data_IF_086193693765
#
_entry.id   IF_086193693765
#
_cell.length_a   1.000
_cell.length_b   1.000
_cell.length_c   1.000
_cell.angle_alpha   90.00
_cell.angle_beta   90.00
_cell.angle_gamma   90.00
#
_symmetry.space_group_name_H-M   'P 1'
#
loop_
_entity.id
_entity.type
_entity.pdbx_description
1 polymer ?
#
# COMPACT_ATOMS: atom_id res chain seq x y z
N UNK A 1 2.27 15.17 -23.45
CA UNK A 1 3.14 14.23 -23.78
C UNK A 1 4.00 13.91 -25.13
N UNK A 2 5.16 13.87 -25.66
CA UNK A 2 6.34 14.08 -26.59
C UNK A 2 5.86 12.99 -27.56
N UNK A 3 6.29 13.11 -28.61
CA UNK A 3 5.88 11.69 -29.64
C UNK A 3 6.53 10.82 -29.32
N UNK A 4 7.43 10.66 -28.94
CA UNK A 4 8.74 9.85 -28.29
C UNK A 4 7.68 9.19 -27.22
N UNK A 5 7.46 9.72 -25.98
CA UNK A 5 6.76 9.30 -25.16
C UNK A 5 5.30 8.15 -25.12
N UNK A 6 4.42 9.31 -26.34
CA UNK A 6 3.35 8.49 -26.95
C UNK A 6 3.57 6.78 -27.19
N UNK A 7 4.81 7.23 -28.31
CA UNK A 7 5.17 5.40 -28.89
C UNK A 7 5.94 4.88 -27.88
N UNK A 8 6.14 5.40 -26.87
CA UNK A 8 7.30 4.46 -26.06
C UNK A 8 6.05 3.82 -24.14
N UNK A 9 4.99 4.74 -24.70
CA UNK A 9 3.80 4.17 -23.72
C UNK A 9 2.84 3.31 -24.46
N UNK A 10 2.54 3.14 -26.08
CA UNK A 10 2.02 2.36 -26.63
C UNK A 10 2.66 0.87 -26.83
N UNK A 11 3.65 0.67 -27.10
CA UNK A 11 4.96 -0.72 -27.26
C UNK A 11 5.43 -0.59 -26.32
N UNK A 12 5.29 -0.58 -25.11
CA UNK A 12 4.91 -0.73 -23.65
C UNK A 12 3.55 -1.46 -23.03
N UNK A 13 2.95 -0.69 -23.33
CA UNK A 13 1.25 -1.07 -23.35
C UNK A 13 0.91 -2.05 -24.13
N UNK A 14 0.92 -2.46 -25.52
CA UNK A 14 0.84 -3.49 -26.38
C UNK A 14 1.86 -4.69 -25.58
N UNK A 15 3.47 -4.94 -25.17
CA UNK A 15 3.88 -5.71 -24.14
C UNK A 15 3.38 -6.10 -23.38
N UNK A 16 2.59 -5.24 -21.94
CA UNK A 16 1.87 -5.74 -20.86
C UNK A 16 0.78 -6.96 -21.63
N UNK A 17 -0.14 -6.00 -22.17
CA UNK A 17 -1.42 -6.69 -22.93
C UNK A 17 -0.96 -8.27 -23.45
N UNK A 18 -0.13 -8.25 -24.35
CA UNK A 18 -0.14 -9.67 -25.06
C UNK A 18 0.24 -10.45 -23.81
N UNK A 19 1.07 -10.31 -22.89
CA UNK A 19 1.65 -10.76 -21.97
C UNK A 19 0.27 -11.00 -20.91
N UNK A 20 -0.27 -10.01 -20.81
CA UNK A 20 -1.71 -10.57 -19.76
C UNK A 20 -2.62 -11.70 -20.28
N UNK A 21 -3.13 -11.71 -21.28
CA UNK A 21 -3.72 -12.21 -22.60
C UNK A 21 -3.23 -13.71 -23.14
N UNK A 22 -1.49 -14.22 -22.46
CA UNK A 22 -1.18 -14.96 -22.66
C UNK A 22 -0.64 -15.27 -24.68
N UNK A 23 -0.49 -13.93 -24.95
CA UNK A 23 0.17 -14.00 -26.18
C UNK A 23 1.63 -13.74 -26.33
N UNK A 24 2.19 -13.93 -27.22
CA UNK A 24 3.52 -13.64 -27.68
C UNK A 24 3.84 -12.35 -27.51
N UNK A 25 4.45 -11.84 -26.75
CA UNK A 25 5.16 -10.29 -26.71
C UNK A 25 6.07 -10.28 -27.71
N UNK A 26 6.48 -9.18 -27.66
CA UNK A 26 7.93 -8.20 -28.18
C UNK A 26 9.06 -8.58 -27.74
N UNK A 27 8.67 -8.76 -26.23
CA UNK A 27 9.83 -9.55 -25.29
C UNK A 27 9.03 -9.62 -23.76
N UNK A 28 9.85 -10.11 -23.12
CA UNK A 28 9.49 -10.71 -21.64
C UNK A 28 9.32 -8.98 -20.83
N UNK A 29 7.96 -8.39 -20.62
CA UNK A 29 7.93 -7.42 -19.55
C UNK A 29 8.47 -7.43 -18.41
N UNK A 30 8.96 -6.44 -18.02
CA UNK A 30 9.79 -6.20 -16.51
C UNK A 30 8.90 -4.77 -15.85
N UNK A 31 8.05 -5.16 -15.10
CA UNK A 31 7.07 -4.56 -13.49
C UNK A 31 8.43 -4.03 -13.15
N UNK A 32 8.47 -2.18 -12.99
CA UNK A 32 9.15 -1.64 -11.88
C UNK A 32 8.54 -1.68 -10.62
N UNK A 33 8.68 -2.52 -9.80
CA UNK A 33 8.68 -2.07 -8.20
C UNK A 33 9.97 -1.80 -7.69
N UNK A 34 9.86 -1.25 -6.70
CA UNK A 34 11.48 -0.94 -5.68
C UNK A 34 11.38 -0.78 -4.44
N UNK A 35 10.02 -0.42 -4.10
CA UNK A 35 10.29 -0.23 -2.56
C UNK A 35 11.36 0.58 -2.14
N UNK A 36 11.76 0.62 -0.96
CA UNK A 36 13.03 1.56 -0.11
C UNK A 36 14.11 1.60 -1.41
N UNK A 37 14.76 0.37 -2.05
CA UNK A 37 15.54 1.02 -3.13
C UNK A 37 15.17 2.47 -4.12
N UNK A 38 14.19 2.61 -4.17
CA UNK A 38 13.66 3.79 -4.76
C UNK A 38 14.20 5.07 -3.99
N UNK A 39 13.91 5.23 -2.78
CA UNK A 39 14.39 6.12 -1.43
C UNK A 39 15.93 6.47 -1.53
N UNK A 40 16.85 5.21 -1.53
CA UNK A 40 18.01 5.32 -1.70
C UNK A 40 18.46 5.96 -3.09
N UNK A 41 17.91 5.23 -3.84
CA UNK A 41 18.32 6.00 -5.55
C UNK A 41 17.79 7.42 -5.48
N UNK A 42 16.73 7.85 -5.13
CA UNK A 42 16.45 9.32 -5.14
C UNK A 42 16.89 10.28 -4.16
N UNK A 43 17.87 9.69 -3.17
CA UNK A 43 18.51 10.61 -2.30
C UNK A 43 18.03 10.79 -1.51
N UNK A 44 16.81 10.47 -0.72
CA UNK A 44 16.07 10.99 0.25
C UNK A 44 16.07 9.13 1.43
N UNK A 45 15.98 9.71 2.59
CA UNK A 45 15.73 8.73 3.55
C UNK A 45 14.21 7.73 3.35
N UNK A 46 14.30 7.04 4.08
CA UNK A 46 13.01 5.77 4.02
C UNK A 46 12.16 6.53 5.01
N UNK A 47 12.13 7.47 6.29
CA UNK A 47 11.36 8.70 6.74
C UNK A 47 10.64 9.41 4.91
N UNK A 48 11.05 10.13 5.02
CA UNK A 48 10.95 11.17 3.62
C UNK A 48 9.60 10.52 2.54
N UNK A 49 10.70 9.06 2.31
CA UNK A 49 9.88 8.44 1.49
C UNK A 49 8.36 8.35 2.07
N UNK A 50 8.03 7.88 3.10
CA UNK A 50 7.18 7.08 3.83
C UNK A 50 5.75 8.51 4.11
N UNK A 51 6.65 9.74 4.61
CA UNK A 51 6.15 10.76 4.97
C UNK A 51 5.69 11.74 4.10
N UNK A 52 6.28 12.14 2.94
CA UNK A 52 6.74 13.36 2.62
C UNK A 52 5.95 12.58 0.44
N UNK A 53 4.50 12.95 0.31
CA UNK A 53 4.38 12.50 -1.10
C UNK A 53 5.01 12.92 -1.75
N UNK A 54 5.35 14.26 -2.03
CA UNK A 54 5.97 14.94 -3.15
C UNK A 54 7.95 14.88 -3.66
N UNK A 55 8.34 14.81 -2.44
CA UNK A 55 9.41 13.62 -2.02
C UNK A 55 10.04 12.49 -3.03
N UNK A 56 8.42 11.52 -2.65
CA UNK A 56 8.45 10.31 -3.21
C UNK A 56 7.90 10.16 -4.43
N UNK A 57 7.45 11.38 -4.57
CA UNK A 57 7.01 11.09 -6.33
C UNK A 57 8.35 11.19 -7.00
N UNK A 58 8.78 12.54 -6.19
CA UNK A 58 9.89 12.52 -7.25
C UNK A 58 11.26 11.33 -7.52
N UNK A 59 11.19 10.92 -6.73
CA UNK A 59 12.49 9.80 -6.19
C UNK A 59 11.71 8.44 -7.07
N UNK A 60 10.32 8.18 -7.81
CA UNK A 60 9.82 7.49 -8.04
C UNK A 60 9.52 7.35 -9.23
N UNK A 61 9.62 8.86 -9.88
CA UNK A 61 9.88 9.40 -11.41
C UNK A 61 11.03 9.15 -12.08
N UNK A 62 11.95 9.78 -10.98
CA UNK A 62 13.54 9.89 -11.59
C UNK A 62 13.74 8.00 -11.49
N UNK A 63 13.36 6.73 -10.71
CA UNK A 63 13.50 5.56 -10.79
C UNK A 63 13.34 4.89 -11.79
N UNK A 64 11.84 5.60 -12.01
CA UNK A 64 11.33 5.01 -13.45
C UNK A 64 12.12 5.02 -14.56
N UNK A 65 12.02 6.35 -14.66
CA UNK A 65 12.81 7.61 -16.27
C UNK A 65 14.05 6.90 -16.48
N UNK A 66 15.09 6.85 -15.01
CA UNK A 66 16.46 6.25 -15.46
C UNK A 66 16.55 4.94 -15.67
N UNK A 67 15.99 3.84 -15.52
CA UNK A 67 16.20 2.16 -15.40
C UNK A 67 14.82 1.80 -16.66
N UNK A 68 14.02 2.69 -17.26
CA UNK A 68 13.26 2.45 -18.10
C UNK A 68 12.54 1.44 -18.30
N UNK A 69 11.84 0.81 -17.32
CA UNK A 69 11.15 -0.51 -17.34
C UNK A 69 9.87 -0.10 -17.97
N UNK A 70 8.75 -1.33 -17.88
CA UNK A 70 7.94 -1.46 -18.65
C UNK A 70 6.69 -0.54 -18.38
N UNK A 71 6.52 -0.30 -16.58
CA UNK A 71 5.97 -0.04 -15.65
C UNK A 71 6.78 0.72 -15.10
N UNK A 72 6.20 2.01 -14.36
CA UNK A 72 6.76 3.38 -13.30
C UNK A 72 6.58 2.79 -11.98
N UNK A 73 7.58 3.03 -10.69
CA UNK A 73 7.52 2.93 -9.77
C UNK A 73 6.28 3.45 -9.07
N UNK A 74 5.82 2.98 -7.61
CA UNK A 74 5.26 3.39 -6.60
C UNK A 74 5.67 4.21 -5.76
N UNK A 75 5.02 4.41 -4.52
CA UNK A 75 4.83 5.14 -3.40
C UNK A 75 4.87 3.91 -2.74
N UNK A 76 5.85 4.05 -1.68
CA UNK A 76 6.06 3.03 -0.21
C UNK A 76 5.13 3.26 0.43
N UNK A 77 4.54 1.82 0.86
CA UNK A 77 3.06 1.46 1.71
C UNK A 77 2.78 0.14 1.95
N UNK A 78 2.68 -0.14 3.42
CA UNK A 78 2.36 -1.29 3.81
C UNK A 78 0.39 -1.78 4.15
N UNK A 79 0.21 -3.07 3.51
CA UNK A 79 -0.87 -3.38 3.39
C UNK A 79 -1.49 -3.46 4.59
N UNK A 80 -2.95 -2.82 4.56
CA UNK A 80 -3.87 -2.69 5.90
C UNK A 80 -4.84 -3.75 5.37
N UNK A 81 -4.51 -5.03 5.43
CA UNK A 81 -5.98 -5.69 4.91
C UNK A 81 -6.75 -6.18 5.83
N UNK A 82 -6.40 -5.93 7.51
CA UNK A 82 -7.69 -6.25 8.03
C UNK A 82 -9.18 -5.21 7.98
N UNK A 83 -8.53 -3.88 7.81
CA UNK A 83 -9.56 -2.88 7.81
C UNK A 83 -9.96 -2.92 6.31
N UNK A 84 -9.52 -3.70 5.48
CA UNK A 84 -10.44 -3.95 4.08
C UNK A 84 -11.62 -4.95 4.49
N UNK A 85 -10.76 -5.71 5.00
CA UNK A 85 -11.69 -7.35 5.33
C UNK A 85 -13.18 -6.55 5.93
N UNK A 86 -12.18 -6.17 7.33
CA UNK A 86 -13.44 -5.65 8.02
C UNK A 86 -14.93 -4.77 7.68
N UNK A 87 -14.62 -3.97 6.29
CA UNK A 87 -15.55 -3.27 6.07
C UNK A 87 -15.90 -3.62 4.74
N UNK A 88 -15.39 -4.65 4.25
CA UNK A 88 -15.93 -5.00 2.52
C UNK A 88 -17.53 -5.33 2.33
N UNK A 89 -18.44 -5.74 3.07
CA UNK A 89 -19.63 -5.86 3.28
C UNK A 89 -20.70 -4.41 3.55
N UNK A 90 -20.06 -3.80 4.60
CA UNK A 90 -20.80 -2.60 5.05
C UNK A 90 -20.60 -1.80 4.19
N UNK A 91 -19.13 -1.27 3.31
CA UNK A 91 -19.03 0.02 2.53
C UNK A 91 -18.57 -0.58 0.87
N UNK A 92 -19.55 0.41 0.02
CA UNK A 92 -19.73 0.23 -1.13
C UNK A 92 -18.56 0.96 -1.97
N UNK A 93 -17.52 1.24 -1.25
CA UNK A 93 -16.42 1.79 -1.70
C UNK A 93 -15.06 0.97 -1.79
N UNK A 94 -13.87 1.56 -1.79
CA UNK A 94 -12.47 1.12 -1.71
C UNK A 94 -12.28 1.57 -0.10
N UNK A 95 -12.41 0.71 0.85
CA UNK A 95 -11.64 0.34 1.78
C UNK A 95 -10.13 0.60 1.94
N UNK A 96 -9.58 2.08 2.66
CA UNK A 96 -7.94 1.71 2.41
C UNK A 96 -7.09 0.85 2.37
N UNK A 97 -6.33 0.49 1.60
CA UNK A 97 -5.78 -0.87 1.90
C UNK A 97 -4.54 -0.77 2.49
N UNK A 98 -4.18 0.77 2.50
CA UNK A 98 -2.10 0.79 2.41
C UNK A 98 -2.38 1.83 4.14
N UNK A 99 -1.25 1.48 4.72
CA UNK A 99 -0.64 2.48 5.60
C UNK A 99 0.29 2.86 5.29
N UNK A 100 0.93 3.83 5.68
CA UNK A 100 1.91 4.89 5.36
C UNK A 100 2.33 5.27 6.58
N UNK A 101 3.79 6.26 6.82
CA UNK A 101 4.05 7.01 7.77
C UNK A 101 2.68 7.77 8.97
N UNK A 102 2.17 8.90 8.15
CA UNK A 102 1.33 9.47 8.47
C UNK A 102 -0.29 8.95 9.04
N UNK A 103 -0.10 7.62 8.04
CA UNK A 103 -1.27 7.00 8.72
C UNK A 103 -1.31 6.06 9.61
N UNK A 104 -0.11 5.74 9.86
CA UNK A 104 0.80 4.90 11.57
C UNK A 104 0.76 5.56 12.38
N UNK A 105 0.93 7.25 12.16
CA UNK A 105 0.75 8.34 13.31
C UNK A 105 -1.00 8.63 13.32
N UNK A 106 -1.80 8.20 12.86
CA UNK A 106 -3.32 8.74 12.87
C UNK A 106 -3.89 6.87 13.29
N UNK A 107 -3.23 5.92 13.10
CA UNK A 107 -3.73 4.77 13.97
C UNK A 107 -2.97 3.86 14.66
N UNK A 108 -1.77 4.30 15.01
CA UNK A 108 -0.83 3.57 15.91
C UNK A 108 -0.77 2.16 15.71
N UNK A 109 -0.45 1.77 13.73
CA UNK A 109 -1.01 0.02 13.85
C UNK A 109 0.35 -0.62 14.84
N UNK A 110 0.23 -1.76 15.30
CA UNK A 110 0.88 -2.68 16.29
C UNK A 110 1.88 -3.44 15.76
N UNK A 111 1.28 -4.04 14.16
CA UNK A 111 2.25 -4.93 13.39
C UNK A 111 3.53 -4.42 12.62
N UNK A 112 3.75 -3.41 12.87
CA UNK A 112 4.81 -2.83 12.54
C UNK A 112 5.47 -1.59 12.32
N UNK A 113 6.88 -1.22 12.40
CA UNK A 113 7.58 -0.19 12.67
C UNK A 113 8.09 0.65 11.44
N UNK A 114 7.90 2.14 11.57
CA UNK A 114 8.24 2.68 10.78
C UNK A 114 9.42 3.72 11.30
N UNK A 115 9.75 4.17 10.26
CA UNK A 115 11.20 4.82 9.53
C UNK A 115 10.82 6.91 10.48
N UNK A 116 11.78 7.02 11.23
CA UNK A 116 11.64 7.97 11.88
C UNK A 116 10.58 8.18 13.16
N UNK A 117 10.18 6.83 13.60
CA UNK A 117 9.09 6.52 14.65
C UNK A 117 9.85 5.50 15.43
N UNK A 118 9.81 4.12 15.38
CA UNK A 118 10.00 2.95 15.91
C UNK A 118 11.16 2.79 15.21
N UNK A 119 12.14 3.10 14.44
CA UNK A 119 13.40 3.07 13.59
C UNK A 119 13.92 4.02 12.93
N UNK A 120 15.07 4.14 12.96
CA UNK A 120 16.16 5.32 12.35
C UNK A 120 15.25 5.36 10.93
N UNK A 121 15.77 6.75 10.92
CA UNK A 121 14.93 7.55 9.26
C UNK A 121 15.16 6.99 7.91
N UNK A 122 16.78 6.40 8.45
CA UNK A 122 17.38 5.27 6.95
C UNK A 122 16.38 4.13 7.07
N UNK A 123 15.89 3.48 7.84
CA UNK A 123 15.90 2.24 7.78
C UNK A 123 14.38 1.86 7.11
N UNK A 124 13.80 1.06 5.88
CA UNK A 124 12.54 0.71 5.76
C UNK A 124 11.58 -0.01 6.74
N UNK A 125 10.39 0.42 7.05
CA UNK A 125 9.37 -0.01 7.60
C UNK A 125 9.64 -1.78 7.49
N UNK A 126 9.20 -2.32 8.98
CA UNK A 126 9.20 -3.94 9.37
C UNK A 126 8.21 -3.87 9.45
N UNK A 127 7.80 -4.99 9.05
CA UNK A 127 6.28 -5.85 9.40
C UNK A 127 7.22 -6.82 10.56
N UNK A 128 6.27 -6.45 11.56
CA UNK A 128 7.25 -7.31 12.64
C UNK A 128 5.84 -8.83 13.24
N UNK A 129 4.36 -8.68 13.10
CA UNK A 129 3.77 -9.56 13.03
C UNK A 129 3.66 -9.23 14.83
N UNK A 130 1.99 -9.61 15.28
CA UNK A 130 2.29 -10.03 16.89
C UNK A 130 1.04 -11.17 17.09
N UNK A 131 0.88 -11.84 18.09
CA UNK A 131 0.08 -12.71 18.56
C UNK A 131 -1.33 -11.73 18.78
N UNK A 132 -2.09 -11.65 17.59
CA UNK A 132 -3.65 -11.16 17.94
C UNK A 132 -4.93 -11.68 17.82
N UNK A 133 -4.67 -12.98 17.79
CA UNK A 133 -5.86 -13.81 17.98
C UNK A 133 -5.29 -14.99 19.10
N UNK A 134 -5.80 -15.00 20.00
CA UNK A 134 -5.60 -16.73 20.75
C UNK A 134 -5.91 -17.83 20.15
N UNK A 135 -5.50 -18.93 20.46
CA UNK A 135 -5.41 -20.44 20.42
C UNK A 135 -7.13 -21.04 19.94
N UNK A 136 -7.85 -20.38 21.32
CA UNK A 136 -9.21 -20.35 21.21
C UNK A 136 -10.27 -19.72 20.73
N UNK A 137 -9.71 -18.55 20.11
CA UNK A 137 -10.30 -17.56 19.08
C UNK A 137 -10.62 -18.41 18.21
N UNK A 138 -10.39 -19.66 17.26
CA UNK A 138 -10.71 -19.57 16.29
C UNK A 138 -12.10 -20.19 15.76
N UNK A 139 -13.08 -20.70 16.99
CA UNK A 139 -14.50 -20.87 16.95
C UNK A 139 -14.83 -19.61 16.17
N UNK A 140 -14.54 -18.27 17.24
CA UNK A 140 -15.27 -17.32 16.93
C UNK A 140 -15.06 -16.79 15.98
N UNK A 141 -14.09 -16.53 15.11
CA UNK A 141 -13.22 -16.37 14.06
C UNK A 141 -13.59 -16.75 12.80
N UNK A 142 -14.32 -18.26 13.09
CA UNK A 142 -15.19 -19.20 11.86
C UNK A 142 -16.50 -19.01 11.91
N UNK A 143 -17.25 -18.02 13.09
CA UNK A 143 -18.44 -18.09 13.60
C UNK A 143 -18.98 -16.49 12.46
N UNK A 144 -18.04 -15.43 12.77
CA UNK A 144 -18.18 -14.44 12.35
C UNK A 144 -16.95 -13.47 12.12
N UNK A 145 -16.47 -14.03 10.63
CA UNK A 145 -14.65 -13.12 10.69
C UNK A 145 -14.97 -12.14 10.80
N UNK A 146 -15.85 -11.37 10.03
CA UNK A 146 -15.59 -9.75 9.92
C UNK A 146 -15.97 -9.32 11.17
N UNK A 147 -16.85 -9.53 11.79
CA UNK A 147 -17.09 -9.22 13.21
C UNK A 147 -16.09 -9.33 14.26
N UNK A 148 -15.33 -10.59 13.70
CA UNK A 148 -14.28 -10.72 14.83
C UNK A 148 -12.96 -9.97 14.36
N UNK A 149 -12.72 -9.79 13.04
CA UNK A 149 -11.66 -8.92 12.78
C UNK A 149 -12.04 -7.38 13.08
N UNK A 150 -13.57 -6.41 13.48
CA UNK A 150 -14.00 -5.33 13.25
C UNK A 150 -14.13 -5.20 14.71
N UNK A 151 -14.45 -6.03 15.80
CA UNK A 151 -14.66 -6.22 16.91
C UNK A 151 -13.00 -6.32 17.66
N UNK A 152 -12.41 -7.62 17.85
CA UNK A 152 -11.14 -7.91 18.33
C UNK A 152 -10.14 -7.22 17.25
N UNK A 153 -9.80 -7.74 16.07
CA UNK A 153 -8.42 -7.76 15.46
C UNK A 153 -8.07 -6.21 15.36
N UNK A 154 -9.03 -5.64 14.56
CA UNK A 154 -8.56 -4.05 14.79
C UNK A 154 -7.91 -2.96 16.18
N UNK A 155 -9.00 -3.19 17.30
CA UNK A 155 -8.71 -2.79 18.40
C UNK A 155 -7.53 -3.43 18.96
N UNK A 156 -6.66 -4.03 18.40
CA UNK A 156 -5.99 -5.08 19.06
C UNK A 156 -4.37 -4.65 18.63
N UNK A 157 -4.82 -4.59 17.47
CA UNK A 157 -3.48 -4.25 16.11
C UNK A 157 -3.42 -2.55 16.56
N UNK A 158 -4.62 -1.70 16.86
CA UNK A 158 -4.10 -0.52 16.44
C UNK A 158 -4.57 0.38 17.54
N UNK A 159 -3.21 1.67 18.06
CA UNK A 159 -3.42 2.05 19.66
C UNK A 159 -4.73 2.88 19.54
N UNK A 160 -4.72 3.61 18.13
CA UNK A 160 -5.72 4.39 18.50
C UNK A 160 -7.52 3.86 18.39
N UNK A 161 -8.05 2.54 18.54
CA UNK A 161 -8.70 2.03 18.37
C UNK A 161 -9.21 1.22 19.30
N UNK A 162 -8.51 1.25 20.50
CA UNK A 162 -8.24 -0.20 21.60
C UNK A 162 -9.58 0.48 22.55
N UNK A 163 -10.14 1.28 22.10
CA UNK A 163 -11.39 1.78 23.42
C UNK A 163 -12.67 2.01 21.46
N UNK A 164 -13.18 1.06 21.34
CA UNK A 164 -13.75 0.88 19.96
C UNK A 164 -15.15 1.81 20.76
N UNK A 165 -15.79 2.93 19.54
CA UNK A 165 -17.20 3.24 20.38
C UNK A 165 -16.49 5.44 20.76
N UNK A 166 -15.10 4.81 21.61
CA UNK A 166 -14.58 6.27 22.49
C UNK A 166 -14.52 7.33 20.99
N UNK A 167 -14.62 8.58 21.56
CA UNK A 167 -14.46 9.96 21.30
C UNK A 167 -13.18 9.85 20.27
N UNK A 168 -11.81 9.16 20.88
CA UNK A 168 -10.78 9.01 20.31
C UNK A 168 -10.57 8.22 19.24
N UNK A 169 -11.40 6.92 19.29
CA UNK A 169 -11.23 6.32 18.15
C UNK A 169 -12.10 6.72 16.84
N UNK A 170 -13.71 7.57 16.87
CA UNK A 170 -14.22 8.24 16.18
C UNK A 170 -13.30 9.36 15.54
N UNK A 171 -12.49 9.99 16.32
CA UNK A 171 -11.12 10.95 15.39
C UNK A 171 -10.83 10.29 14.77
N UNK A 172 -9.72 9.41 15.15
CA UNK A 172 -8.82 8.35 14.34
C UNK A 172 -9.56 7.97 12.95
N UNK A 173 -10.73 7.47 13.13
CA UNK A 173 -11.13 7.21 11.84
C UNK A 173 -11.69 8.08 10.55
N UNK A 174 -11.93 9.19 11.31
CA UNK A 174 -12.03 10.58 10.45
C UNK A 174 -10.91 11.09 10.05
N UNK A 175 -10.03 10.82 10.92
CA UNK A 175 -8.07 11.44 10.25
C UNK A 175 -7.68 10.50 8.87
N UNK A 176 -8.09 9.67 8.89
CA UNK A 176 -7.35 7.89 8.51
C UNK A 176 -8.08 8.57 7.47
N UNK A 177 -9.69 8.28 7.40
CA UNK A 177 -10.81 9.03 5.55
C UNK A 177 -9.41 10.04 5.11
N UNK A 178 -9.63 11.43 5.98
CA UNK A 178 -9.00 12.32 5.21
C UNK A 178 -7.30 12.16 4.52
N UNK A 179 -6.64 11.28 5.34
CA UNK A 179 -5.17 11.16 5.26
C UNK A 179 -4.85 10.37 4.07
N UNK A 180 -6.35 9.01 4.06
CA UNK A 180 -6.44 8.29 2.89
C UNK A 180 -6.40 8.84 1.53
N UNK A 181 -7.12 10.05 1.76
CA UNK A 181 -7.71 10.63 0.10
C UNK A 181 -6.65 10.81 -0.08
N UNK A 182 -5.90 11.78 0.84
CA UNK A 182 -4.36 12.53 0.59
C UNK A 182 -3.46 11.78 -0.11
N UNK A 183 -3.47 10.36 -0.17
CA UNK A 183 -2.41 9.63 -0.38
C UNK A 183 -2.99 9.10 -1.92
N UNK A 184 -4.07 8.54 -1.70
CA UNK A 184 -4.55 8.65 -2.99
C UNK A 184 -4.62 9.15 -4.20
N UNK A 185 -4.69 11.22 -3.79
CA UNK A 185 -4.45 11.75 -4.78
C UNK A 185 -3.06 12.22 -4.98
N UNK A 186 -2.31 11.62 -4.14
CA UNK A 186 -1.03 11.82 -4.09
C UNK A 186 -0.24 10.61 -5.35
N UNK A 187 -1.07 9.41 -4.96
CA UNK A 187 -0.78 8.33 -6.24
C UNK A 187 -1.30 8.35 -7.58
N UNK A 188 -2.50 9.47 -7.61
CA UNK A 188 -3.12 9.64 -8.91
C UNK A 188 -2.54 10.74 -9.65
N UNK A 189 -1.62 11.45 -9.31
CA UNK A 189 -0.79 12.75 -9.60
C UNK A 189 0.06 11.88 -10.06
N UNK A 190 1.21 10.89 -9.25
CA UNK A 190 2.21 10.32 -9.77
C UNK A 190 1.32 9.37 -11.03
N UNK A 191 0.34 8.61 -10.80
CA UNK A 191 0.41 7.65 -11.76
C UNK A 191 0.12 8.38 -13.50
N UNK A 192 -0.35 9.85 -13.45
CA UNK A 192 -0.77 10.58 -14.57
C UNK A 192 0.72 11.30 -14.66
N UNK A 193 1.96 11.52 -14.14
CA UNK A 193 2.83 12.05 -14.54
C UNK A 193 3.82 10.79 -15.09
N UNK A 194 3.82 9.57 -14.53
CA UNK A 194 4.20 8.72 -15.22
C UNK A 194 4.13 8.15 -16.58
N UNK A 195 2.65 8.46 -16.47
CA UNK A 195 1.72 8.49 -17.54
C UNK A 195 2.11 9.21 -19.07
N UNK A 196 2.56 10.04 -18.70
CA UNK A 196 3.16 11.45 -19.34
C UNK A 196 4.20 11.38 -19.82
N UNK A 197 4.90 10.15 -19.02
CA UNK A 197 6.46 9.98 -19.31
C UNK A 197 6.25 8.36 -19.97
N UNK A 198 5.25 8.04 -20.63
CA UNK A 198 5.46 6.79 -21.13
C UNK A 198 5.23 5.68 -20.93
N UNK A 199 4.80 5.77 -19.50
CA UNK A 199 4.89 4.29 -18.37
C UNK A 199 3.33 3.82 -18.41
N UNK A 200 3.03 2.86 -19.24
CA UNK A 200 1.24 2.71 -19.00
C UNK A 200 0.96 1.91 -17.62
N UNK A 201 0.27 2.23 -16.63
CA UNK A 201 -0.28 1.49 -15.67
C UNK A 201 -1.11 -0.07 -16.05
N UNK A 202 -0.85 -0.85 -15.09
CA UNK A 202 -1.41 -2.37 -15.24
C UNK A 202 -2.04 -2.67 -14.21
N UNK A 203 -3.21 -2.68 -14.53
CA UNK A 203 -4.41 -3.61 -13.59
C UNK A 203 -4.10 -5.08 -13.62
N UNK A 204 -3.93 -5.51 -12.26
CA UNK A 204 -3.91 -6.62 -11.92
C UNK A 204 -4.69 -7.22 -10.80
N UNK A 205 -5.49 -8.32 -10.59
CA UNK A 205 -6.35 -8.49 -9.33
C UNK A 205 -4.84 -8.95 -8.05
N UNK A 206 -5.71 -8.80 -7.24
CA UNK A 206 -4.97 -9.03 -5.87
C UNK A 206 -5.97 -10.08 -5.56
N UNK A 207 -5.63 -11.26 -5.24
CA UNK A 207 -5.77 -12.39 -3.98
C UNK A 207 -4.98 -12.85 -2.78
N UNK A 208 -5.86 -12.56 -1.45
CA UNK A 208 -4.40 -13.01 -0.09
C UNK A 208 -4.86 -14.68 0.13
N UNK A 209 -4.18 -15.38 0.52
CA UNK A 209 -4.71 -16.19 0.70
C UNK A 209 -4.54 -16.27 2.35
N UNK A 210 -6.29 -17.42 2.70
CA UNK A 210 -6.65 -17.22 4.09
C UNK A 210 -5.71 -17.96 5.14
N UNK A 211 -4.99 -18.44 4.70
CA UNK A 211 -3.23 -18.35 5.76
C UNK A 211 -2.83 -17.98 6.22
N UNK A 212 -2.13 -17.00 5.00
CA UNK A 212 -1.22 -15.80 4.89
C UNK A 212 -1.73 -14.58 5.52
N UNK A 213 -3.09 -14.56 5.80
CA UNK A 213 -3.82 -13.34 6.63
C UNK A 213 -3.60 -13.47 8.21
N UNK A 214 -4.05 -15.24 8.52
CA UNK A 214 -3.82 -15.47 9.68
C UNK A 214 -2.59 -14.81 10.33
N UNK A 215 -1.63 -15.49 9.13
CA UNK A 215 0.02 -15.63 9.92
C UNK A 215 0.62 -14.91 9.89
N UNK A 216 -0.27 -13.81 8.80
CA UNK A 216 0.43 -12.39 9.27
C UNK A 216 -0.21 -11.52 10.04
N UNK A 217 -1.42 -11.35 9.91
CA UNK A 217 -2.11 -10.30 11.14
C UNK A 217 -2.79 -10.94 12.27
N UNK A 218 -2.56 -12.26 12.50
CA UNK A 218 -3.40 -12.67 13.87
C UNK A 218 -2.09 -13.56 14.67
N UNK A 219 -0.83 -13.85 14.15
CA UNK A 219 0.03 -15.03 14.84
C UNK A 219 1.37 -14.53 14.41
#
# INVERSE_FOLDING_TARGET
>A
MSEDFKKLYAERKERLDRAALLKEPDRVPVIGNFGDFTAAYGGISSYEFMFDYEKASRAAIKTSVDFGFDTGAGLSRLGALPFTLAFLREYDGLAPIWVNGPVHDILGVRYARFPGRELSEESPFQFIGEEYMAVDEYDELIEDPLGFIAEKLLPRSCRSLEEPGSIKAMVALFKWGIESQKSADAGARLGDELRRLGFPGFSSGFSYAPLDFIGAYMR
#
